data_IF_506427137617
#
_entry.id   IF_506427137617
#
_cell.length_a   1.000
_cell.length_b   1.000
_cell.length_c   1.000
_cell.angle_alpha   90.00
_cell.angle_beta   90.00
_cell.angle_gamma   90.00
#
_symmetry.space_group_name_H-M   'P 1'
#
loop_
_entity.id
_entity.type
_entity.pdbx_description
1 polymer ?
#
# COMPACT_ATOMS: atom_id res chain seq x y z
N UNK A 1 10.29 41.02 25.06
CA UNK A 1 9.95 39.68 24.83
C UNK A 1 9.61 39.14 26.03
N UNK A 2 8.78 38.45 26.34
CA UNK A 2 8.86 37.49 27.82
C UNK A 2 9.53 35.85 27.51
N UNK A 3 10.15 35.60 28.18
CA UNK A 3 10.40 34.32 28.37
C UNK A 3 9.23 33.25 28.43
N UNK A 4 8.47 34.00 28.95
CA UNK A 4 6.77 33.01 29.25
C UNK A 4 5.99 33.31 27.64
N UNK A 5 5.98 34.06 27.00
CA UNK A 5 5.51 34.32 25.54
C UNK A 5 5.61 33.52 24.51
N UNK A 6 7.06 33.42 24.66
CA UNK A 6 8.88 32.13 24.00
C UNK A 6 8.29 31.06 24.04
N UNK A 7 7.78 30.51 25.43
CA UNK A 7 7.32 29.63 25.47
C UNK A 7 5.64 28.90 25.12
N UNK A 8 4.98 30.02 25.31
CA UNK A 8 3.24 29.88 25.09
C UNK A 8 3.87 29.13 23.70
N UNK A 9 4.32 30.11 22.79
CA UNK A 9 4.19 30.16 21.51
C UNK A 9 5.03 28.93 20.93
N UNK A 10 5.83 28.63 21.45
CA UNK A 10 6.90 27.21 21.05
C UNK A 10 5.83 25.85 21.37
N UNK A 11 5.04 25.92 22.25
CA UNK A 11 4.34 24.61 22.74
C UNK A 11 3.19 24.69 21.87
N UNK A 12 2.00 26.00 21.40
CA UNK A 12 1.36 26.01 20.26
C UNK A 12 1.72 25.89 18.50
N UNK A 13 3.37 26.06 18.69
CA UNK A 13 3.22 25.54 17.24
C UNK A 13 3.89 24.37 16.98
N UNK A 14 4.28 23.57 18.53
CA UNK A 14 3.78 22.38 18.50
C UNK A 14 3.23 21.32 18.21
N UNK A 15 2.03 21.87 18.82
CA UNK A 15 0.81 21.15 19.20
C UNK A 15 0.04 21.63 17.56
N UNK A 16 0.44 22.36 16.76
CA UNK A 16 -0.32 22.79 15.52
C UNK A 16 0.56 21.98 14.43
N UNK A 17 1.63 21.55 14.71
CA UNK A 17 2.85 20.60 13.74
C UNK A 17 2.41 19.27 13.84
N UNK A 18 1.77 18.88 15.37
CA UNK A 18 1.82 17.23 15.65
C UNK A 18 0.41 16.51 14.97
N UNK A 19 -0.32 17.60 14.59
CA UNK A 19 -1.93 16.85 14.46
C UNK A 19 -2.08 16.68 12.76
N UNK A 20 -1.10 16.43 11.85
CA UNK A 20 -0.80 15.89 10.49
C UNK A 20 -0.20 13.99 10.58
N UNK A 21 -0.44 13.06 11.53
CA UNK A 21 -0.61 11.93 11.01
C UNK A 21 -1.48 11.30 10.09
N UNK A 22 -1.70 11.49 8.92
CA UNK A 22 -2.41 10.61 7.92
C UNK A 22 -2.13 9.40 8.02
N UNK A 23 -2.80 8.81 8.37
CA UNK A 23 -3.26 7.46 8.01
C UNK A 23 -3.28 7.07 6.80
N UNK A 24 -2.67 6.08 6.20
CA UNK A 24 -2.67 5.56 4.51
C UNK A 24 -4.13 4.95 4.76
N UNK A 25 -3.94 5.49 3.05
CA UNK A 25 -4.94 5.23 2.64
C UNK A 25 -5.94 3.41 3.15
N UNK A 26 -6.83 2.93 3.63
CA UNK A 26 -8.00 1.40 3.73
C UNK A 26 -9.19 1.08 2.96
N UNK A 27 -8.65 -0.13 2.22
CA UNK A 27 -9.53 -0.34 1.45
C UNK A 27 -9.86 -1.72 2.16
N UNK A 28 -11.35 -2.23 2.20
CA UNK A 28 -11.54 -3.44 2.42
C UNK A 28 -11.47 -4.34 1.52
N UNK A 29 -10.71 -5.91 1.45
CA UNK A 29 -10.21 -6.46 0.30
C UNK A 29 -11.59 -6.85 -0.38
N UNK A 30 -12.70 -7.05 0.35
CA UNK A 30 -13.62 -7.84 0.22
C UNK A 30 -14.56 -6.58 -1.07
N UNK A 31 -14.25 -5.46 -1.16
CA UNK A 31 -15.06 -4.44 -2.32
C UNK A 31 -13.60 -3.65 -3.05
N UNK A 32 -12.59 -4.68 -3.33
CA UNK A 32 -11.56 -4.16 -4.73
C UNK A 32 -11.95 -5.02 -5.04
N UNK A 33 -12.85 -4.65 -6.83
CA UNK A 33 -13.21 -5.61 -7.78
C UNK A 33 -12.20 -6.12 -8.85
N UNK A 34 -11.08 -5.81 -9.06
CA UNK A 34 -9.87 -5.54 -9.77
C UNK A 34 -8.95 -5.51 -9.53
N UNK A 35 -7.68 -5.89 -9.90
CA UNK A 35 -6.04 -5.75 -9.48
C UNK A 35 -5.95 -5.59 -10.92
N UNK A 36 -5.18 -4.37 -11.42
CA UNK A 36 -3.85 -4.83 -12.57
C UNK A 36 -2.76 -4.66 -12.29
N UNK A 37 -1.87 -5.99 -12.11
CA UNK A 37 -0.38 -5.78 -11.50
C UNK A 37 0.57 -5.49 -13.34
N UNK A 38 1.33 -4.79 -12.49
CA UNK A 38 2.91 -4.66 -13.79
C UNK A 38 3.60 -5.45 -13.46
N UNK A 39 4.45 -5.98 -14.37
CA UNK A 39 5.77 -6.70 -13.77
C UNK A 39 6.90 -5.12 -13.67
N UNK A 40 7.81 -5.24 -13.04
CA UNK A 40 8.60 -4.38 -12.57
C UNK A 40 8.30 -3.53 -11.49
N UNK A 41 7.05 -3.48 -11.42
CA UNK A 41 6.34 -2.30 -10.67
C UNK A 41 6.30 -2.80 -9.33
N UNK A 42 6.60 -2.32 -7.96
CA UNK A 42 6.37 -2.74 -6.43
C UNK A 42 5.32 -2.36 -5.75
N UNK A 43 5.05 -3.30 -4.72
CA UNK A 43 4.18 -2.94 -4.08
C UNK A 43 4.09 -1.58 -3.53
N UNK A 44 2.77 -1.04 -2.64
CA UNK A 44 3.14 -0.59 -1.13
C UNK A 44 3.32 -0.89 0.33
N UNK A 45 4.00 -1.05 0.69
CA UNK A 45 3.96 -1.66 1.97
C UNK A 45 4.37 -0.87 3.20
N UNK A 46 3.68 -0.76 3.96
CA UNK A 46 3.72 -0.03 5.60
C UNK A 46 4.03 -0.72 6.55
N UNK A 47 4.02 -2.13 6.81
CA UNK A 47 4.44 -2.58 7.94
C UNK A 47 5.32 -4.03 7.32
N UNK A 48 5.62 -3.76 6.12
CA UNK A 48 6.85 -5.02 5.25
C UNK A 48 7.69 -4.13 4.51
N UNK A 49 8.42 -4.76 4.44
CA UNK A 49 8.88 -3.91 3.01
C UNK A 49 8.45 -4.57 1.45
N UNK A 50 8.75 -3.57 0.75
CA UNK A 50 7.56 -3.97 -0.68
C UNK A 50 8.27 -5.11 -1.77
N UNK A 51 7.31 -5.64 -2.10
CA UNK A 51 7.60 -7.00 -3.06
C UNK A 51 7.45 -6.30 -4.39
N UNK A 52 7.69 -7.19 -5.40
CA UNK A 52 6.78 -6.94 -6.72
C UNK A 52 5.80 -7.45 -6.73
N UNK A 53 4.64 -6.46 -7.68
CA UNK A 53 3.18 -7.10 -8.18
C UNK A 53 3.59 -7.95 -8.91
N UNK A 54 4.04 -8.64 -9.59
CA UNK A 54 3.86 -9.36 -10.44
C UNK A 54 5.30 -10.27 -10.82
N UNK A 55 5.53 -11.61 -10.28
CA UNK A 55 7.07 -12.40 -11.10
C UNK A 55 6.46 -13.76 -11.51
N UNK A 56 7.13 -13.93 -12.19
CA UNK A 56 7.08 -16.10 -12.56
C UNK A 56 7.66 -16.32 -11.58
N UNK A 57 7.04 -17.26 -11.01
CA UNK A 57 7.24 -18.33 -9.80
C UNK A 57 7.90 -19.55 -10.37
N UNK A 58 8.05 -20.24 -11.28
CA UNK A 58 8.26 -21.39 -11.94
C UNK A 58 6.63 -21.62 -12.53
N UNK A 59 7.30 -22.92 -12.97
CA UNK A 59 6.25 -23.79 -14.00
C UNK A 59 6.39 -24.96 -15.11
N UNK A 60 5.85 -25.70 -15.83
CA UNK A 60 6.14 -26.91 -16.37
C UNK A 60 7.13 -25.80 -17.94
N UNK A 61 6.52 -25.24 -18.59
CA UNK A 61 7.05 -24.23 -19.29
C UNK A 61 8.29 -23.14 -19.08
N UNK A 62 8.51 -22.84 -17.76
CA UNK A 62 9.63 -21.90 -17.30
C UNK A 62 9.50 -20.45 -17.46
N UNK A 63 9.98 -20.29 -16.48
CA UNK A 63 10.18 -18.07 -17.00
C UNK A 63 10.75 -17.73 -18.06
N UNK A 64 11.24 -18.54 -19.01
CA UNK A 64 11.87 -18.01 -20.70
C UNK A 64 10.54 -17.92 -21.79
N UNK A 65 9.80 -18.34 -21.43
CA UNK A 65 9.25 -18.85 -22.77
C UNK A 65 8.13 -17.47 -22.98
N UNK A 66 7.96 -17.34 -21.77
CA UNK A 66 6.48 -16.24 -22.05
C UNK A 66 6.46 -15.64 -20.71
N UNK A 67 6.51 -14.60 -19.84
CA UNK A 67 6.04 -13.46 -19.01
C UNK A 67 5.35 -12.52 -19.27
N UNK A 68 3.78 -11.86 -18.98
CA UNK A 68 3.54 -11.07 -19.33
C UNK A 68 3.66 -9.37 -18.69
N UNK A 69 3.47 -8.64 -18.64
CA UNK A 69 4.15 -7.53 -18.54
C UNK A 69 2.86 -7.05 -18.03
N UNK A 70 1.49 -7.09 -17.90
CA UNK A 70 0.20 -6.48 -17.30
C UNK A 70 -0.52 -7.84 -17.06
N UNK A 71 -0.56 -7.71 -16.04
CA UNK A 71 -2.25 -9.27 -15.62
C UNK A 71 -3.05 -8.22 -14.65
N UNK A 72 -4.71 -8.50 -15.05
CA UNK A 72 -5.32 -8.75 -14.53
C UNK A 72 -6.32 -9.67 -13.58
N UNK A 73 -6.42 -9.34 -12.05
CA UNK A 73 -7.21 -9.99 -11.53
C UNK A 73 -8.44 -9.53 -10.89
N UNK A 74 -9.41 -10.68 -11.10
CA UNK A 74 -10.88 -9.88 -11.04
C UNK A 74 -11.54 -10.82 -9.48
N UNK A 75 -11.64 -10.09 -8.44
CA UNK A 75 -12.24 -10.13 -6.99
C UNK A 75 -13.58 -10.87 -7.50
N UNK A 76 -13.90 -12.52 -7.60
CA UNK A 76 -15.17 -13.35 -7.72
C UNK A 76 -16.09 -13.70 -6.74
N UNK A 77 -15.61 -12.54 -5.73
CA UNK A 77 -16.51 -12.85 -4.19
C UNK A 77 -15.32 -13.21 -3.66
N UNK A 78 -16.35 -14.36 -2.07
CA UNK A 78 -15.84 -14.76 -0.91
C UNK A 78 -16.02 -16.31 -0.63
N UNK A 79 -15.69 -16.78 -0.07
CA UNK A 79 -15.68 -18.55 0.33
C UNK A 79 -16.26 -17.82 1.90
N UNK A 80 -15.41 -16.92 2.68
CA UNK A 80 -16.63 -16.63 3.78
C UNK A 80 -14.70 -16.67 5.15
N UNK A 81 -13.92 -16.54 4.38
CA UNK A 81 -12.63 -16.92 4.59
C UNK A 81 -11.58 -15.68 4.29
N UNK A 82 -11.50 -15.79 2.79
CA UNK A 82 -11.00 -14.99 1.90
C UNK A 82 -11.49 -14.28 0.38
N UNK A 83 -10.98 -13.57 -0.11
CA UNK A 83 -11.40 -12.89 -1.33
C UNK A 83 -10.74 -14.07 -2.71
N UNK A 84 -11.69 -14.35 -3.26
CA UNK A 84 -11.19 -14.73 -4.25
C UNK A 84 -10.86 -14.75 -5.83
#
# INVERSE_FOLDING_TARGET
MDSRQIRSLLVLCVCLLSKFVFGGEKVRLSDVQVLTLHQGKMTTGRRSSPVLQLRCAGGSAGCSAFVPEVVQCYNRGSDGFDAQ
#
